data_IF_003633986105
#
_entry.id   IF_003633986105
#
_cell.length_a   1.000
_cell.length_b   1.000
_cell.length_c   1.000
_cell.angle_alpha   90.00
_cell.angle_beta   90.00
_cell.angle_gamma   90.00
#
_symmetry.space_group_name_H-M   'P 1'
#
loop_
_entity.id
_entity.type
_entity.pdbx_description
1 polymer ?
#
# COMPACT_ATOMS: atom_id res chain seq x y z
N UNK A 1 -16.09 13.83 8.21
CA UNK A 1 -14.66 14.10 8.10
C UNK A 1 -13.55 13.25 8.93
N UNK A 2 -13.36 13.30 10.08
CA UNK A 2 -13.02 12.94 11.32
C UNK A 2 -12.65 11.01 11.11
N UNK A 3 -13.59 10.68 10.36
CA UNK A 3 -13.21 8.87 10.07
C UNK A 3 -12.94 8.78 9.09
N UNK A 4 -12.79 9.46 7.98
CA UNK A 4 -11.60 9.41 7.02
C UNK A 4 -9.75 9.67 7.53
N UNK A 5 -9.67 10.95 8.33
CA UNK A 5 -8.30 10.69 8.91
C UNK A 5 -7.96 10.17 10.33
N UNK A 6 -8.89 9.79 10.99
CA UNK A 6 -8.54 7.98 11.84
C UNK A 6 -8.14 7.01 10.81
N UNK A 7 -8.93 6.99 9.52
CA UNK A 7 -8.79 5.57 8.90
C UNK A 7 -7.48 5.69 7.61
N UNK A 8 -6.92 7.05 7.59
CA UNK A 8 -6.19 7.80 6.87
C UNK A 8 -4.93 7.45 7.74
N UNK A 9 -4.62 7.16 8.57
CA UNK A 9 -3.76 7.53 10.12
C UNK A 9 -3.44 6.00 10.20
N UNK A 10 -4.75 5.28 10.63
CA UNK A 10 -4.46 3.79 10.67
C UNK A 10 -3.95 3.12 9.63
N UNK A 11 -4.05 3.28 8.86
CA UNK A 11 -3.92 2.92 6.87
C UNK A 11 -2.50 2.84 6.75
N UNK A 12 -1.93 4.22 7.03
CA UNK A 12 -0.40 4.46 7.04
C UNK A 12 0.65 3.80 7.83
N UNK A 13 0.13 3.90 9.23
CA UNK A 13 0.95 3.23 10.16
C UNK A 13 0.92 1.72 10.31
N UNK A 14 -0.35 1.33 10.00
CA UNK A 14 -0.74 0.19 9.34
C UNK A 14 0.57 -0.65 8.67
N UNK A 15 0.86 -0.01 7.38
CA UNK A 15 2.07 -0.39 6.57
C UNK A 15 3.03 -0.35 6.58
N UNK A 16 3.33 0.96 7.68
CA UNK A 16 4.41 1.40 8.05
C UNK A 16 5.22 0.77 9.09
N UNK A 17 4.85 0.14 9.74
CA UNK A 17 5.14 -1.16 11.10
C UNK A 17 4.63 -2.40 10.48
N UNK A 18 4.68 -2.85 9.32
CA UNK A 18 4.56 -4.14 8.31
C UNK A 18 6.03 -4.40 8.18
N UNK A 19 6.69 -5.14 9.15
CA UNK A 19 7.94 -5.35 9.13
C UNK A 19 8.32 -6.47 7.86
N UNK A 20 7.75 -6.59 7.06
CA UNK A 20 7.91 -8.02 6.24
C UNK A 20 7.87 -6.50 4.70
N UNK A 21 7.24 -5.21 4.88
CA UNK A 21 7.50 -4.60 3.57
C UNK A 21 8.33 -3.76 3.93
N UNK A 22 8.83 -3.27 4.84
CA UNK A 22 9.32 -1.86 5.70
C UNK A 22 10.64 -1.41 4.83
N UNK A 23 11.37 -2.68 4.79
CA UNK A 23 12.64 -2.52 4.15
C UNK A 23 13.64 -2.38 2.87
N UNK A 24 12.09 -2.60 2.33
CA UNK A 24 12.52 -2.15 0.27
C UNK A 24 11.95 -2.09 -0.61
N UNK A 25 10.70 -1.95 -0.35
CA UNK A 25 9.11 -1.44 -1.25
C UNK A 25 9.19 0.13 -2.10
N UNK A 26 8.82 0.01 -2.99
CA UNK A 26 8.88 0.91 -3.98
C UNK A 26 7.52 2.19 -3.23
N UNK A 27 7.77 3.51 -3.68
CA UNK A 27 6.89 4.24 -3.20
C UNK A 27 5.58 4.39 -3.14
N UNK A 28 5.43 3.98 -4.71
CA UNK A 28 3.86 3.62 -5.67
C UNK A 28 3.45 2.67 -4.79
N UNK A 29 4.06 1.28 -4.37
CA UNK A 29 3.89 0.27 -3.99
C UNK A 29 3.43 0.50 -2.53
N UNK A 30 4.27 1.50 -1.96
CA UNK A 30 3.43 1.47 -0.57
C UNK A 30 2.13 2.14 -0.43
N UNK A 31 1.82 3.00 -1.70
CA UNK A 31 0.70 4.07 -1.01
C UNK A 31 -0.23 3.27 -1.82
N UNK A 32 -0.43 2.45 -2.93
CA UNK A 32 -1.33 1.39 -3.20
C UNK A 32 -1.66 0.54 -1.85
N UNK A 33 -0.54 -0.19 -1.28
CA UNK A 33 -0.59 -0.69 0.09
C UNK A 33 -1.98 -0.08 0.99
N UNK A 34 -1.04 1.38 1.57
CA UNK A 34 -2.07 2.39 2.24
C UNK A 34 -3.34 2.52 1.81
N UNK A 35 -4.15 2.34 0.42
CA UNK A 35 -5.00 2.82 -0.22
C UNK A 35 -5.79 1.45 0.27
N UNK A 36 -5.38 0.64 -0.18
CA UNK A 36 -6.19 -1.10 0.48
C UNK A 36 -6.32 -1.04 2.08
N UNK A 37 -5.28 -0.67 2.29
CA UNK A 37 -5.60 -0.78 3.92
C UNK A 37 -6.81 0.46 4.40
N UNK A 38 -7.08 1.69 4.05
CA UNK A 38 -7.68 2.64 3.90
C UNK A 38 -9.23 2.40 4.01
N UNK A 39 -9.19 1.90 3.10
CA UNK A 39 -10.28 1.15 2.22
C UNK A 39 -10.69 -0.25 2.91
N UNK A 40 -10.08 -0.67 3.54
CA UNK A 40 -10.44 -1.71 4.92
C UNK A 40 -11.15 -0.99 5.89
N UNK A 41 -10.23 -0.35 6.39
CA UNK A 41 -10.46 0.64 7.61
C UNK A 41 -12.07 0.89 7.55
N UNK A 42 -12.61 2.02 6.38
CA UNK A 42 -13.54 3.01 5.78
C UNK A 42 -14.37 1.26 5.78
N UNK A 43 -14.32 0.54 5.12
CA UNK A 43 -15.65 -0.66 5.10
C UNK A 43 -15.92 -1.48 6.83
N UNK A 44 -14.90 -1.37 7.38
CA UNK A 44 -15.23 -1.73 8.81
C UNK A 44 -15.70 -0.15 9.88
N UNK A 45 -15.66 0.35 9.20
CA UNK A 45 -16.44 1.63 9.93
C UNK A 45 -18.07 2.35 9.24
N UNK A 46 -18.14 1.21 8.48
CA UNK A 46 -19.08 1.37 7.86
C UNK A 46 -19.29 2.27 6.33
N UNK A 47 -18.20 2.84 6.30
CA UNK A 47 -18.02 4.20 4.86
C UNK A 47 -17.29 3.31 3.85
N UNK A 48 -18.22 3.67 2.46
CA UNK A 48 -17.96 3.33 1.36
C UNK A 48 -17.24 4.51 0.85
N UNK A 49 -15.60 4.30 0.90
CA UNK A 49 -15.08 5.54 0.38
C UNK A 49 -14.22 5.39 -0.99
N UNK A 50 -14.45 5.88 -2.04
CA UNK A 50 -13.59 5.42 -3.07
C UNK A 50 -12.87 6.50 -3.52
N UNK A 51 -11.18 6.34 -3.55
CA UNK A 51 -10.41 6.87 -3.47
C UNK A 51 -9.11 7.08 -4.23
N UNK A 52 -8.32 7.64 -4.72
CA UNK A 52 -7.14 7.21 -5.58
C UNK A 52 -6.17 7.65 -4.37
N UNK A 53 -4.87 6.91 -4.71
CA UNK A 53 -3.44 6.80 -4.38
C UNK A 53 -3.00 8.67 -4.61
N UNK A 54 -3.49 9.24 -4.94
CA UNK A 54 -3.33 10.75 -5.38
C UNK A 54 -4.01 11.56 -4.22
N UNK A 55 -4.97 11.27 -3.91
CA UNK A 55 -5.65 12.32 -3.09
C UNK A 55 -5.17 11.61 -1.75
N UNK A 56 -4.61 10.66 -1.40
CA UNK A 56 -4.46 9.83 -0.46
C UNK A 56 -3.01 10.58 -0.04
N UNK A 57 -2.14 10.34 -0.80
CA UNK A 57 -0.76 10.99 -1.13
C UNK A 57 -1.10 13.00 -0.68
N UNK A 58 -1.86 13.41 -1.11
CA UNK A 58 -2.12 15.12 -0.71
C UNK A 58 -2.86 14.95 0.53
N UNK A 59 -3.88 14.39 1.03
CA UNK A 59 -4.29 14.79 2.37
C UNK A 59 -3.43 14.08 3.29
N UNK A 60 -2.75 13.30 3.34
CA UNK A 60 -1.32 12.96 3.89
C UNK A 60 -0.74 13.55 4.51
N UNK A 61 -0.14 14.47 3.33
CA UNK A 61 0.55 15.82 3.71
C UNK A 61 0.12 16.63 4.17
N UNK A 62 -0.72 16.90 4.17
CA UNK A 62 -1.64 18.16 4.43
C UNK A 62 -1.84 18.02 6.08
N UNK A 63 -2.52 16.61 6.62
CA UNK A 63 -2.80 16.06 8.08
C UNK A 63 -1.30 16.17 9.10
N UNK A 64 -0.21 15.27 7.98
CA UNK A 64 0.88 14.65 8.76
C UNK A 64 1.63 16.90 8.89
N UNK A 65 1.44 17.56 8.16
CA UNK A 65 1.61 18.97 8.48
C UNK A 65 1.25 19.35 9.63
N UNK A 66 0.07 19.21 9.79
CA UNK A 66 -1.06 19.68 10.50
C UNK A 66 -0.76 19.05 12.25
N UNK A 67 -0.29 18.12 12.03
CA UNK A 67 -0.21 17.35 13.10
C UNK A 67 1.37 17.53 13.90
N UNK A 68 2.15 17.67 12.76
CA UNK A 68 3.13 18.30 13.60
C UNK A 68 3.53 19.80 13.84
N UNK A 69 2.88 20.49 13.42
CA UNK A 69 2.62 21.54 14.37
C UNK A 69 1.97 21.94 14.85
N UNK A 70 0.66 21.19 15.44
CA UNK A 70 0.42 20.59 16.59
C UNK A 70 1.35 20.52 17.75
N UNK A 71 1.81 19.14 17.42
CA UNK A 71 2.92 18.08 18.32
C UNK A 71 3.84 19.86 18.84
N UNK A 72 4.25 20.57 17.92
CA UNK A 72 5.27 21.42 18.02
C UNK A 72 4.25 22.68 19.01
N UNK A 73 3.34 22.86 19.06
CA UNK A 73 2.16 23.63 20.13
C UNK A 73 2.21 23.13 21.13
N UNK A 74 1.87 21.68 21.31
CA UNK A 74 1.88 20.67 22.18
C UNK A 74 3.23 21.08 23.52
N UNK A 75 3.84 21.10 22.66
CA UNK A 75 6.03 20.96 23.43
C UNK A 75 5.74 22.20 23.86
N UNK A 76 5.63 22.95 23.17
CA UNK A 76 5.72 24.83 23.80
C UNK A 76 4.90 25.53 24.75
N UNK A 77 3.52 24.55 24.92
CA UNK A 77 2.65 24.64 26.19
C UNK A 77 2.85 23.34 27.29
N UNK A 78 3.29 22.93 26.96
CA UNK A 78 4.38 21.81 27.95
C UNK A 78 5.78 22.52 28.87
N UNK A 79 6.01 23.33 28.19
CA UNK A 79 7.20 23.94 27.89
C UNK A 79 7.19 25.17 28.93
N UNK A 80 5.94 25.65 29.31
CA UNK A 80 6.00 27.04 29.68
C UNK A 80 4.94 26.75 31.11
N UNK A 81 5.22 27.41 32.24
CA UNK A 81 4.98 27.47 33.52
C UNK A 81 3.62 26.70 33.80
N UNK A 82 4.06 25.38 34.68
CA UNK A 82 3.01 24.33 34.70
C UNK A 82 1.95 24.75 36.01
N UNK A 83 2.09 25.58 36.52
CA UNK A 83 1.16 26.51 37.44
C UNK A 83 -0.43 26.19 37.03
N UNK A 84 -0.98 25.52 37.55
CA UNK A 84 -2.71 25.19 37.55
C UNK A 84 -2.98 24.37 36.25
N UNK A 85 -2.25 24.19 35.17
CA UNK A 85 -2.83 23.35 33.75
C UNK A 85 -3.36 21.67 33.98
N UNK A 86 -4.66 21.54 34.05
CA UNK A 86 -4.71 20.34 34.05
C UNK A 86 -4.69 19.84 32.46
N UNK A 87 -4.39 18.37 32.02
CA UNK A 87 -4.45 17.80 30.60
C UNK A 87 -5.49 18.07 29.79
N UNK A 88 -6.58 18.54 30.16
CA UNK A 88 -7.71 18.98 29.43
C UNK A 88 -7.56 20.43 28.84
N UNK A 89 -6.48 21.52 29.42
CA UNK A 89 -5.85 22.36 30.01
C UNK A 89 -5.00 22.94 28.29
N UNK A 90 -4.02 21.71 29.00
CA UNK A 90 -3.25 21.79 27.70
C UNK A 90 -3.62 21.27 26.39
N UNK A 91 -4.50 20.66 26.09
CA UNK A 91 -4.62 20.06 24.77
C UNK A 91 -5.56 21.15 24.29
N UNK A 92 -6.27 22.10 24.55
CA UNK A 92 -7.18 23.53 24.81
C UNK A 92 -5.94 24.40 24.17
N UNK A 93 -5.06 24.74 25.33
CA UNK A 93 -4.53 25.83 24.61
C UNK A 93 -3.24 25.20 23.75
N UNK A 94 -3.22 23.77 23.50
CA UNK A 94 -2.35 23.91 21.95
C UNK A 94 -3.42 24.01 21.01
N UNK A 95 -4.47 23.66 21.11
CA UNK A 95 -5.49 23.71 20.09
C UNK A 95 -5.39 25.70 19.30
N UNK A 96 -5.70 26.48 20.53
CA UNK A 96 -5.57 27.92 20.26
C UNK A 96 -4.46 28.40 19.62
N UNK A 97 -3.13 27.91 20.30
CA UNK A 97 -1.74 27.84 19.57
C UNK A 97 -1.70 27.44 18.15
N UNK A 98 -2.44 26.40 17.97
CA UNK A 98 -2.33 26.11 16.60
C UNK A 98 -3.39 27.39 15.62
N UNK A 99 -4.62 27.13 16.41
CA UNK A 99 -5.38 28.57 15.19
C UNK A 99 -4.94 30.18 15.32
N UNK A 100 -3.80 29.85 16.16
CA UNK A 100 -3.38 31.98 15.97
C UNK A 100 -1.93 31.81 15.36
N UNK A 101 -1.53 30.30 15.09
CA UNK A 101 -0.57 30.66 14.16
C UNK A 101 -1.30 30.55 12.65
N UNK A 102 -2.36 30.71 12.58
CA UNK A 102 -3.15 30.96 11.14
C UNK A 102 -3.43 29.83 10.20
N UNK A 103 -3.29 28.57 10.78
CA UNK A 103 -3.27 26.77 10.39
C UNK A 103 -4.74 26.60 10.40
N UNK A 104 -5.59 27.24 10.63
CA UNK A 104 -7.37 26.88 10.28
C UNK A 104 -7.56 26.35 11.72
N UNK A 105 -8.60 25.53 11.73
CA UNK A 105 -9.33 25.04 12.81
C UNK A 105 -8.48 23.60 12.86
N UNK A 106 -8.57 23.53 14.23
CA UNK A 106 -7.90 22.13 14.42
C UNK A 106 -9.05 20.76 14.14
N UNK A 107 -8.35 20.10 13.23
CA UNK A 107 -9.88 19.24 12.66
C UNK A 107 -9.15 17.74 12.39
N UNK A 108 -7.78 17.29 13.30
CA UNK A 108 -7.35 16.19 12.91
C UNK A 108 -7.18 15.36 14.21
N UNK A 109 -7.98 15.81 15.07
CA UNK A 109 -7.90 15.33 16.54
C UNK A 109 -7.79 13.76 16.24
N UNK A 110 -8.96 13.06 15.90
CA UNK A 110 -8.59 11.53 15.88
C UNK A 110 -7.13 11.01 15.05
N UNK A 111 -6.88 11.51 14.42
CA UNK A 111 -6.12 11.21 13.75
C UNK A 111 -4.12 11.07 14.21
N UNK A 112 -4.37 12.46 14.95
CA UNK A 112 -3.34 12.67 15.71
C UNK A 112 -3.29 11.40 17.07
N UNK A 113 -4.28 11.12 17.76
CA UNK A 113 -4.44 9.98 18.59
C UNK A 113 -3.91 8.84 18.34
N UNK A 114 -4.05 8.67 17.10
CA UNK A 114 -3.55 7.44 16.33
C UNK A 114 -1.93 7.45 15.88
N UNK A 115 -1.72 8.63 15.29
CA UNK A 115 -0.26 8.84 15.32
C UNK A 115 0.80 9.17 16.21
N UNK A 116 0.39 9.78 17.31
CA UNK A 116 0.95 10.02 18.00
C UNK A 116 1.42 8.79 19.29
N UNK A 117 0.79 7.54 18.83
CA UNK A 117 1.31 5.92 20.19
C UNK A 117 2.05 5.72 19.15
N UNK A 118 2.35 5.50 18.06
CA UNK A 118 2.87 4.74 17.05
C UNK A 118 4.40 5.25 16.73
N UNK A 119 5.42 4.60 16.78
CA UNK A 119 6.95 4.89 17.01
C UNK A 119 7.70 5.13 15.60
N UNK A 120 6.70 4.50 14.64
CA UNK A 120 6.80 4.79 12.87
C UNK A 120 7.00 6.38 12.68
N UNK A 121 6.24 7.01 13.50
CA UNK A 121 5.77 8.16 12.98
C UNK A 121 6.80 8.99 14.05
N UNK A 122 6.89 9.33 14.85
CA UNK A 122 8.02 9.72 15.65
C UNK A 122 9.52 9.41 15.21
N UNK A 123 9.54 8.64 14.55
CA UNK A 123 11.54 8.29 13.55
C UNK A 123 10.72 9.30 12.29
N UNK A 124 9.90 8.79 11.44
CA UNK A 124 9.27 10.34 10.56
C UNK A 124 9.68 12.08 10.76
N UNK A 125 9.07 12.09 12.26
CA UNK A 125 9.27 13.23 12.93
C UNK A 125 10.79 14.12 12.86
N UNK A 126 11.38 13.12 13.34
CA UNK A 126 12.67 13.25 13.71
C UNK A 126 13.68 13.43 12.39
N UNK A 127 13.36 12.97 11.18
CA UNK A 127 14.20 12.79 10.14
C UNK A 127 14.34 14.94 9.30
N UNK A 128 15.54 14.84 9.82
CA UNK A 128 15.89 16.26 9.17
C UNK A 128 15.57 16.49 7.91
N UNK A 129 15.28 17.80 7.49
CA UNK A 129 15.32 17.70 5.53
C UNK A 129 16.34 17.62 4.94
N UNK A 130 17.98 17.42 5.78
CA UNK A 130 18.90 17.17 5.42
C UNK A 130 19.67 15.92 5.01
N UNK A 131 18.44 15.06 5.26
CA UNK A 131 18.91 13.60 5.52
C UNK A 131 18.11 13.26 4.21
N UNK A 132 17.39 13.76 3.86
CA UNK A 132 16.57 13.50 2.35
C UNK A 132 17.57 14.00 1.42
N UNK A 133 18.37 14.91 1.20
CA UNK A 133 19.05 15.44 0.54
C UNK A 133 20.11 14.32 0.21
N UNK A 134 21.12 14.02 1.28
CA UNK A 134 21.64 13.19 0.97
C UNK A 134 21.35 11.83 0.23
N UNK A 135 20.15 11.29 0.13
CA UNK A 135 20.07 10.17 -0.22
C UNK A 135 19.68 10.13 -1.83
N UNK A 136 18.79 11.56 -1.72
CA UNK A 136 18.54 11.99 -3.57
C UNK A 136 20.14 11.95 -3.85
N UNK A 137 21.12 12.54 -3.88
CA UNK A 137 22.32 12.62 -4.30
C UNK A 137 23.25 11.57 -4.48
N UNK A 138 23.01 10.64 -3.47
CA UNK A 138 23.53 9.01 -4.29
C UNK A 138 23.06 7.79 -4.81
N UNK A 139 22.07 8.73 -5.42
CA UNK A 139 21.10 8.00 -6.48
C UNK A 139 21.41 8.22 -8.06
N UNK A 140 22.34 9.12 -7.86
CA UNK A 140 22.67 9.75 -9.34
C UNK A 140 24.28 9.49 -9.80
N UNK A 141 25.01 8.41 -8.85
CA UNK A 141 26.67 8.82 -9.40
C UNK A 141 26.92 7.25 -9.12
N UNK A 142 26.64 6.34 -10.01
CA UNK A 142 27.25 4.74 -10.59
C UNK A 142 26.71 3.87 -11.37
N UNK A 143 27.50 4.73 -12.67
CA UNK A 143 27.62 4.71 -13.99
C UNK A 143 28.83 5.00 -14.68
N UNK A 144 30.34 4.74 -14.47
CA UNK A 144 31.40 4.98 -15.90
C UNK A 144 32.60 4.19 -15.33
N UNK A 145 32.67 3.22 -16.03
CA UNK A 145 34.11 2.29 -16.08
C UNK A 145 35.58 3.43 -15.80
N UNK A 146 36.16 2.88 -15.07
CA UNK A 146 37.58 3.40 -14.88
C UNK A 146 38.39 3.61 -16.67
N UNK A 147 38.68 4.87 -16.71
CA UNK A 147 39.28 5.41 -18.05
C UNK A 147 40.97 5.67 -17.30
N UNK A 148 41.66 5.24 -17.97
CA UNK A 148 43.29 5.86 -17.57
C UNK A 148 43.56 6.67 -18.59
N UNK A 149 44.22 7.91 -18.47
CA UNK A 149 44.94 8.76 -19.37
C UNK A 149 45.40 9.63 -18.54
N UNK A 150 46.95 9.67 -18.58
CA UNK A 150 47.58 11.33 -18.79
C UNK A 150 47.86 11.65 -20.24
N UNK A 151 48.87 12.73 -20.33
CA UNK A 151 49.55 13.42 -19.69
C UNK A 151 49.87 15.08 -19.85
N UNK A 152 51.04 15.35 -19.75
CA UNK A 152 51.57 16.73 -20.36
C UNK A 152 51.89 17.72 -19.24
N UNK A 153 53.20 17.75 -18.86
CA UNK A 153 54.36 18.57 -19.65
C UNK A 153 55.06 19.25 -19.11
N UNK A 154 56.08 20.42 -18.69
CA UNK A 154 57.41 20.08 -19.49
C UNK A 154 58.72 19.85 -18.62
N UNK A 155 59.82 19.90 -19.86
CA UNK A 155 61.46 19.74 -19.55
C UNK A 155 61.73 18.73 -18.82
N UNK A 156 63.32 19.04 -18.55
CA UNK A 156 64.43 19.02 -19.25
C UNK A 156 65.60 17.86 -20.21
N UNK A 157 66.47 18.21 -20.59
CA UNK A 157 67.03 17.23 -21.48
C UNK A 157 68.39 16.38 -21.14
N UNK A 158 68.85 15.42 -22.22
CA UNK A 158 70.29 15.03 -22.58
C UNK A 158 70.19 13.72 -22.58
N UNK A 159 70.64 12.45 -23.27
CA UNK A 159 71.52 12.40 -24.43
C UNK A 159 72.45 11.27 -24.58
N UNK A 160 71.93 10.35 -25.65
CA UNK A 160 73.43 9.52 -25.87
C UNK A 160 73.47 8.59 -24.99
N UNK A 161 73.43 6.72 -25.40
CA UNK A 161 74.21 6.37 -26.64
C UNK A 161 73.88 4.97 -26.53
N UNK A 162 73.27 4.09 -27.57
CA UNK A 162 73.53 2.92 -27.68
C UNK A 162 75.13 2.12 -27.47
N UNK A 163 75.50 1.00 -27.14
CA UNK A 163 76.04 -0.13 -27.65
C UNK A 163 75.77 -1.23 -27.40
N UNK A 164 75.82 -2.13 -28.33
CA UNK A 164 75.45 -3.80 -28.11
C UNK A 164 76.79 -4.64 -28.39
N UNK A 165 76.77 -5.69 -28.62
CA UNK A 165 76.31 -6.93 -28.27
C UNK A 165 76.73 -8.49 -27.36
N UNK A 166 76.03 -9.44 -27.88
CA UNK A 166 76.95 -10.88 -28.06
C UNK A 166 75.54 -11.66 -28.51
N UNK A 167 76.08 -12.82 -28.91
CA UNK A 167 75.00 -13.69 -29.93
C UNK A 167 75.60 -14.88 -29.17
N UNK A 168 74.51 -15.85 -28.72
CA UNK A 168 74.30 -17.33 -29.22
C UNK A 168 73.20 -17.64 -28.89
N UNK A 169 72.57 -18.74 -30.14
CA UNK A 169 71.79 -19.10 -30.51
C UNK A 169 72.06 -20.70 -30.34
N UNK A 170 70.72 -21.00 -29.19
CA UNK A 170 70.66 -22.77 -29.87
C UNK A 170 69.55 -23.65 -29.18
N UNK A 171 68.95 -24.34 -30.07
CA UNK A 171 67.68 -25.06 -30.36
C UNK A 171 67.42 -26.29 -29.05
N UNK A 172 66.23 -26.69 -28.51
CA UNK A 172 65.73 -27.71 -27.63
C UNK A 172 66.02 -27.85 -26.19
N UNK A 173 64.55 -27.94 -25.85
CA UNK A 173 64.19 -28.86 -24.96
C UNK A 173 63.14 -28.49 -24.33
N UNK A 174 61.60 -29.24 -24.62
CA UNK A 174 60.01 -28.86 -24.26
C UNK A 174 60.43 -29.92 -22.41
N UNK A 175 60.84 -29.54 -21.59
CA UNK A 175 60.93 -30.04 -20.25
C UNK A 175 59.25 -29.93 -19.65
N UNK A 176 58.72 -30.99 -18.94
CA UNK A 176 57.32 -31.26 -18.68
C UNK A 176 56.90 -30.31 -17.98
N UNK A 177 55.77 -29.20 -17.88
CA UNK A 177 55.25 -28.53 -17.22
C UNK A 177 55.08 -28.67 -15.72
N UNK A 178 56.28 -27.96 -15.08
CA UNK A 178 56.44 -27.95 -13.68
C UNK A 178 55.22 -27.84 -12.38
N UNK A 179 55.40 -28.88 -11.56
CA UNK A 179 54.49 -29.36 -10.35
C UNK A 179 53.25 -28.46 -9.88
N UNK A 180 54.35 -26.90 -10.19
CA UNK A 180 53.45 -25.98 -9.60
C UNK A 180 52.59 -25.75 -10.84
N UNK A 181 52.44 -25.55 -11.88
CA UNK A 181 51.36 -25.37 -12.90
C UNK A 181 50.23 -25.77 -12.88
N UNK A 182 50.38 -27.57 -12.25
CA UNK A 182 49.30 -28.55 -11.86
C UNK A 182 48.62 -28.06 -10.93
N UNK A 183 49.30 -27.85 -9.85
CA UNK A 183 48.83 -27.65 -8.68
C UNK A 183 47.89 -26.35 -8.97
N UNK A 184 48.36 -25.35 -9.39
CA UNK A 184 47.50 -23.89 -9.63
C UNK A 184 46.09 -24.12 -10.35
N UNK A 185 46.43 -24.82 -11.86
CA UNK A 185 44.81 -25.30 -12.31
C UNK A 185 43.96 -26.10 -11.39
N UNK A 186 44.17 -26.92 -10.39
CA UNK A 186 43.42 -27.63 -9.42
C UNK A 186 43.61 -26.86 -8.37
N UNK A 187 44.03 -25.51 -8.26
CA UNK A 187 43.64 -24.47 -7.19
C UNK A 187 42.53 -23.48 -7.49
N UNK A 188 42.40 -23.23 -8.68
CA UNK A 188 41.49 -22.51 -9.96
C UNK A 188 40.46 -23.65 -10.16
N UNK A 189 40.22 -24.45 -10.29
CA UNK A 189 38.83 -25.23 -10.87
C UNK A 189 38.72 -25.79 -9.27
N UNK A 190 39.04 -25.68 -7.89
CA UNK A 190 38.59 -25.91 -6.83
C UNK A 190 38.09 -24.58 -6.75
N UNK A 191 38.53 -23.25 -6.89
CA UNK A 191 37.53 -22.17 -6.51
C UNK A 191 36.52 -21.85 -7.50
N UNK A 192 36.43 -22.10 -8.81
CA UNK A 192 35.63 -22.28 -9.89
C UNK A 192 34.41 -22.85 -9.23
N UNK A 193 34.26 -23.97 -8.81
CA UNK A 193 33.62 -25.29 -8.33
C UNK A 193 32.98 -24.58 -7.01
N UNK A 194 34.05 -24.03 -5.87
CA UNK A 194 32.94 -23.13 -4.60
C UNK A 194 32.39 -21.91 -5.12
N UNK A 195 33.04 -21.40 -5.90
CA UNK A 195 31.93 -20.12 -6.41
C UNK A 195 30.58 -20.92 -6.96
N UNK A 196 30.51 -21.83 -7.95
CA UNK A 196 29.14 -22.22 -8.58
C UNK A 196 28.39 -22.75 -7.61
N UNK A 197 29.16 -23.40 -6.69
CA UNK A 197 28.36 -24.04 -5.00
C UNK A 197 27.29 -22.53 -4.31
N UNK A 198 28.31 -21.87 -4.18
CA UNK A 198 27.99 -20.74 -4.04
C UNK A 198 26.86 -19.36 -4.32
N UNK A 199 26.62 -19.51 -6.28
CA UNK A 199 25.78 -19.41 -6.42
C UNK A 199 25.08 -19.72 -6.28
N UNK A 200 24.90 -21.13 -6.53
CA UNK A 200 23.69 -21.86 -6.77
C UNK A 200 23.07 -22.09 -5.15
N UNK A 201 23.66 -21.61 -3.96
CA UNK A 201 22.92 -21.27 -2.92
C UNK A 201 22.33 -20.35 -3.16
N UNK A 202 22.96 -19.16 -3.44
CA UNK A 202 22.14 -17.81 -3.81
C UNK A 202 21.04 -17.96 -4.17
N UNK A 203 20.55 -18.64 -5.52
CA UNK A 203 19.80 -19.03 -5.98
C UNK A 203 18.48 -19.75 -5.50
N UNK A 204 18.84 -20.97 -4.73
CA UNK A 204 17.93 -21.85 -3.78
C UNK A 204 17.73 -20.88 -2.66
N UNK A 205 18.02 -19.62 -2.65
CA UNK A 205 17.52 -18.78 -1.25
C UNK A 205 16.80 -18.16 -1.51
N UNK A 206 16.76 -17.64 -3.23
CA UNK A 206 15.75 -16.55 -3.54
C UNK A 206 14.67 -17.32 -4.43
N UNK A 207 14.95 -18.56 -4.76
CA UNK A 207 13.62 -19.04 -4.90
C UNK A 207 12.57 -19.59 -3.67
N UNK A 208 13.22 -19.68 -2.47
CA UNK A 208 12.90 -19.92 -1.43
C UNK A 208 11.62 -18.36 -0.79
N UNK A 209 12.25 -17.17 -1.29
CA UNK A 209 12.13 -15.66 -0.93
C UNK A 209 10.47 -15.54 -1.75
N UNK A 210 10.42 -16.07 -2.91
CA UNK A 210 9.84 -16.22 -4.23
C UNK A 210 8.43 -16.97 -4.00
N UNK A 211 8.81 -18.05 -3.61
CA UNK A 211 7.76 -18.84 -3.21
C UNK A 211 6.81 -18.61 -1.84
N UNK A 212 7.38 -17.49 -0.99
CA UNK A 212 7.31 -17.77 -0.01
C UNK A 212 6.51 -16.28 -0.38
N UNK A 213 7.01 -15.57 -1.22
CA UNK A 213 6.20 -13.88 -1.71
C UNK A 213 4.47 -14.68 -2.36
N UNK A 214 4.82 -15.54 -3.22
CA UNK A 214 3.69 -16.33 -3.93
C UNK A 214 2.38 -16.65 -2.87
N UNK A 215 3.10 -17.50 -1.96
CA UNK A 215 2.34 -18.34 -1.06
C UNK A 215 1.33 -17.07 -0.34
N UNK A 216 2.28 -15.74 0.34
CA UNK A 216 1.57 -15.23 0.92
C UNK A 216 0.44 -14.00 -0.11
N UNK A 217 0.95 -13.83 -1.56
CA UNK A 217 -0.03 -13.19 -2.38
C UNK A 217 -1.45 -14.25 -2.38
N UNK A 218 -1.24 -15.26 -2.76
CA UNK A 218 -2.22 -16.30 -2.83
C UNK A 218 -3.40 -16.27 -1.53
N UNK A 219 -2.21 -16.38 -0.25
CA UNK A 219 -3.45 -16.23 1.22
C UNK A 219 -4.17 -15.26 1.08
N UNK A 220 -3.75 -13.56 0.64
CA UNK A 220 -4.54 -12.76 0.53
C UNK A 220 -5.35 -12.35 -0.28
N UNK A 221 -5.57 -13.20 -1.54
CA UNK A 221 -6.67 -13.04 -3.27
C UNK A 221 -7.42 -14.15 -2.49
N UNK A 222 -6.82 -15.29 -2.07
CA UNK A 222 -8.15 -16.43 -1.42
C UNK A 222 -9.01 -15.65 -0.30
N UNK A 223 -8.16 -14.98 0.38
CA UNK A 223 -9.09 -14.10 1.76
C UNK A 223 -9.93 -13.07 1.40
N UNK A 224 -9.46 -12.73 -0.33
CA UNK A 224 -10.54 -11.95 -0.84
C UNK A 224 -11.41 -12.11 -1.43
N UNK A 225 -11.37 -13.03 -2.36
CA UNK A 225 -12.79 -14.00 -2.97
C UNK A 225 -13.24 -14.41 -1.60
N UNK A 226 -13.01 -15.10 -0.48
CA UNK A 226 -13.64 -15.93 0.51
C UNK A 226 -14.89 -13.93 0.95
N UNK A 227 -14.32 -12.69 1.01
CA UNK A 227 -14.68 -11.48 1.57
C UNK A 227 -15.89 -11.69 0.60
N UNK A 228 -15.28 -11.21 -0.71
CA UNK A 228 -16.33 -11.12 -2.10
C UNK A 228 -17.68 -12.28 -2.42
N UNK A 229 -17.26 -13.33 -1.81
CA UNK A 229 -18.15 -14.35 -2.02
C UNK A 229 -19.15 -14.20 -0.68
N UNK A 230 -18.99 -13.73 0.45
CA UNK A 230 -19.69 -13.51 1.52
C UNK A 230 -20.19 -12.12 1.19
N UNK A 231 -20.29 -11.15 0.74
CA UNK A 231 -20.55 -10.01 0.49
C UNK A 231 -21.71 -10.04 -0.88
N UNK A 232 -21.55 -11.37 -1.93
CA UNK A 232 -22.40 -11.34 -3.02
C UNK A 232 -23.55 -12.18 -2.19
N UNK A 233 -23.61 -13.39 -1.44
CA UNK A 233 -24.38 -14.16 -0.53
C UNK A 233 -25.28 -14.02 0.22
N UNK A 234 -24.89 -12.13 0.93
CA UNK A 234 -25.40 -11.38 1.51
C UNK A 234 -26.64 -10.53 0.59
N UNK A 235 -26.14 -9.71 -0.47
CA UNK A 235 -26.86 -8.61 -1.58
C UNK A 235 -27.62 -9.84 -1.83
N UNK A 236 -27.84 -11.46 -1.57
CA UNK A 236 -29.02 -12.22 -3.04
C UNK A 236 -29.64 -12.34 -1.65
N UNK A 237 -29.65 -12.95 -0.45
CA UNK A 237 -30.71 -13.02 0.17
C UNK A 237 -31.09 -11.22 0.65
N UNK A 238 -30.64 -10.33 1.24
CA UNK A 238 -31.15 -8.97 1.16
C UNK A 238 -32.44 -8.84 -0.58
N UNK A 239 -31.74 -9.04 -1.27
CA UNK A 239 -32.52 -9.18 -2.60
C UNK A 239 -34.07 -9.78 -2.81
N UNK A 240 -33.65 -11.07 -1.76
CA UNK A 240 -34.41 -12.14 -2.02
C UNK A 240 -35.82 -12.15 -0.90
N UNK A 241 -35.34 -11.28 0.49
CA UNK A 241 -36.05 -10.93 1.40
C UNK A 241 -36.97 -10.14 0.80
N UNK A 242 -36.27 -8.71 0.09
CA UNK A 242 -37.28 -7.63 0.22
C UNK A 242 -38.13 -7.97 -1.81
N UNK A 243 -37.86 -9.40 -2.64
CA UNK A 243 -38.80 -9.83 -3.10
C UNK A 243 -40.04 -10.71 -2.74
N UNK A 244 -39.70 -11.39 -1.62
CA UNK A 244 -40.47 -12.19 -0.97
C UNK A 244 -41.77 -11.12 -0.16
N UNK A 245 -41.24 -10.46 0.55
CA UNK A 245 -42.00 -9.50 1.23
C UNK A 245 -42.92 -8.88 0.03
N UNK A 246 -42.38 -8.30 -1.24
CA UNK A 246 -43.40 -7.40 -2.17
C UNK A 246 -44.30 -8.46 -2.65
N UNK A 247 -43.92 -9.76 -2.91
CA UNK A 247 -44.87 -10.69 -3.45
C UNK A 247 -46.00 -10.78 -2.17
N UNK A 248 -45.69 -11.07 -1.05
CA UNK A 248 -46.57 -11.25 0.12
C UNK A 248 -47.97 -9.96 0.07
N UNK A 249 -46.70 -8.95 -0.21
CA UNK A 249 -47.91 -7.72 -0.02
C UNK A 249 -48.41 -7.44 -1.31
N UNK A 250 -48.01 -8.09 -2.20
CA UNK A 250 -48.73 -8.16 -3.50
C UNK A 250 -50.38 -9.14 -3.56
N UNK A 251 -49.74 -10.59 -2.84
CA UNK A 251 -51.08 -11.45 -2.79
C UNK A 251 -52.19 -10.88 -1.85
N UNK A 252 -51.91 -9.98 -0.61
CA UNK A 252 -52.74 -9.54 0.40
C UNK A 252 -53.58 -8.45 -0.06
N UNK A 253 -52.62 -7.20 -1.79
CA UNK A 253 -53.78 -6.97 -2.06
C UNK A 253 -55.08 -7.19 -3.11
N UNK A 254 -54.27 -8.25 -3.84
CA UNK A 254 -54.80 -8.95 -4.59
C UNK A 254 -56.02 -9.72 -4.01
N UNK A 255 -55.86 -10.39 -2.86
CA UNK A 255 -57.14 -10.63 -1.93
C UNK A 255 -58.04 -10.01 -1.44
N UNK A 256 -57.80 -8.83 -1.26
CA UNK A 256 -58.64 -7.23 -0.82
C UNK A 256 -59.56 -7.27 -2.14
N UNK A 257 -58.90 -7.08 -3.19
CA UNK A 257 -59.08 -6.43 -4.45
C UNK A 257 -60.29 -7.86 -5.17
N UNK A 258 -59.79 -9.29 -4.76
CA UNK A 258 -61.33 -10.35 -4.99
C UNK A 258 -62.22 -10.22 -3.96
N UNK A 259 -62.00 -9.88 -2.73
CA UNK A 259 -62.68 -10.33 -1.49
C UNK A 259 -64.06 -9.00 -1.27
N UNK A 260 -63.66 -7.86 -2.21
CA UNK A 260 -63.84 -6.85 -2.11
C UNK A 260 -65.81 -7.12 -2.49
N UNK A 261 -66.95 -6.77 -1.96
CA UNK A 261 -68.37 -6.27 -2.11
C UNK A 261 -68.14 -5.01 -3.11
N UNK A 262 -68.90 -5.59 -4.79
CA UNK A 262 -69.31 -5.06 -5.87
C UNK A 262 -70.72 -4.42 -6.02
N UNK A 263 -71.66 -5.14 -5.20
CA UNK A 263 -72.95 -4.84 -5.42
C UNK A 263 -73.44 -3.60 -5.24
N UNK A 264 -72.88 -2.53 -4.14
CA UNK A 264 -73.10 -1.36 -3.88
C UNK A 264 -72.60 -0.50 -4.48
N UNK A 265 -71.20 -0.53 -5.35
CA UNK A 265 -70.70 0.42 -5.96
C UNK A 265 -71.15 1.09 -6.80
N UNK A 266 -71.01 2.28 -7.35
CA UNK A 266 -71.29 3.10 -8.50
C UNK A 266 -70.51 2.31 -10.19
N UNK A 267 -72.11 2.49 -11.28
CA UNK A 267 -71.24 1.57 -12.01
C UNK A 267 -70.01 1.74 -13.20
N UNK A 268 -69.00 2.91 -13.01
CA UNK A 268 -68.02 3.46 -13.43
C UNK A 268 -67.02 2.88 -12.37
N UNK A 269 -67.45 3.02 -11.26
CA UNK A 269 -66.41 2.16 -10.11
C UNK A 269 -66.48 0.30 -10.27
N UNK A 270 -67.75 -0.19 -10.67
CA UNK A 270 -67.65 -1.70 -10.58
C UNK A 270 -67.13 -2.16 -11.82
N UNK A 271 -66.94 -1.01 -13.21
CA UNK A 271 -66.49 -2.10 -14.23
C UNK A 271 -64.81 -1.31 -14.29
N UNK A 272 -64.23 -0.22 -13.52
CA UNK A 272 -63.16 -0.58 -12.69
C UNK A 272 -62.19 -1.57 -12.01
N UNK A 273 -63.12 -1.90 -10.80
CA UNK A 273 -62.68 -3.21 -10.31
C UNK A 273 -62.75 -4.65 -10.86
N UNK A 274 -63.35 -4.41 -11.64
CA UNK A 274 -63.63 -6.10 -12.20
C UNK A 274 -62.74 -6.20 -13.36
N UNK A 275 -62.64 -4.74 -13.88
CA UNK A 275 -61.27 -4.76 -14.88
C UNK A 275 -59.92 -5.50 -14.04
N UNK A 276 -59.72 -4.53 -13.29
CA UNK A 276 -58.75 -4.93 -12.00
C UNK A 276 -58.30 -6.30 -11.42
N UNK A 277 -60.15 -7.21 -11.09
CA UNK A 277 -59.67 -8.85 -10.76
C UNK A 277 -59.49 -9.64 -12.08
N UNK A 278 -59.80 -9.40 -13.35
CA UNK A 278 -59.31 -9.85 -14.51
C UNK A 278 -57.95 -10.06 -15.02
N UNK A 279 -57.52 -8.71 -14.27
CA UNK A 279 -56.25 -8.74 -14.42
C UNK A 279 -55.42 -9.21 -13.34
N UNK A 280 -55.53 -9.63 -12.28
CA UNK A 280 -55.26 -10.47 -11.40
C UNK A 280 -55.29 -12.06 -11.32
N UNK A 281 -56.61 -12.61 -12.05
CA UNK A 281 -57.12 -13.65 -12.32
C UNK A 281 -56.19 -14.31 -13.66
N UNK A 282 -56.10 -13.53 -14.71
CA UNK A 282 -55.05 -13.40 -15.90
C UNK A 282 -53.65 -14.07 -15.75
N UNK A 283 -53.20 -12.71 -14.56
CA UNK A 283 -51.64 -13.29 -13.99
C UNK A 283 -51.46 -14.37 -13.45
N UNK A 284 -52.27 -14.92 -12.77
CA UNK A 284 -52.37 -15.99 -11.29
C UNK A 284 -52.36 -17.40 -12.42
N UNK A 285 -53.67 -17.09 -13.38
CA UNK A 285 -53.27 -18.20 -14.74
C UNK A 285 -52.24 -18.47 -15.68
N UNK A 286 -51.43 -17.34 -15.50
CA UNK A 286 -50.46 -17.22 -16.44
C UNK A 286 -48.81 -17.23 -15.95
N UNK A 287 -48.87 -17.07 -14.24
CA UNK A 287 -48.22 -17.86 -13.69
C UNK A 287 -48.45 -19.63 -13.42
N UNK A 288 -49.73 -20.31 -12.81
CA UNK A 288 -49.81 -21.61 -12.96
C UNK A 288 -49.20 -22.78 -13.82
N UNK A 289 -49.48 -21.53 -15.19
CA UNK A 289 -49.16 -22.72 -16.48
C UNK A 289 -47.52 -22.23 -16.94
N UNK A 290 -46.65 -21.39 -16.55
CA UNK A 290 -45.22 -21.41 -16.91
C UNK A 290 -44.11 -22.33 -15.59
N UNK A 291 -45.03 -23.23 -15.11
CA UNK A 291 -44.04 -24.35 -14.12
C UNK A 291 -44.19 -25.62 -14.80
#
# INVERSE_FOLDING_TARGET
MGIQNKNLAKAWVHVSEDRIKNNNQQLDVFWESVLDAFHEFCQEDGERVERTVSYLKNYWSDMNHACKIYETCLKSVMQGPISGMQQGNLDDAAKTMYEVRGKGKWLYKDAYKVLSVHQCWKILQNQHPETLARNVRMKQTSNSSPGTSTPTTPDTPVSSNNDSPVLVTDEETERPGGIQSAKQKKMNKKRQNLLIECQNVLISRLDRMEKKKEKYVAERDKKKEERDARIIKLRERKINVVVNLEAQFQAQNDQKVMAMDMSTLENTQRIYWEAQRNAIMTRLFQANNNI
#
